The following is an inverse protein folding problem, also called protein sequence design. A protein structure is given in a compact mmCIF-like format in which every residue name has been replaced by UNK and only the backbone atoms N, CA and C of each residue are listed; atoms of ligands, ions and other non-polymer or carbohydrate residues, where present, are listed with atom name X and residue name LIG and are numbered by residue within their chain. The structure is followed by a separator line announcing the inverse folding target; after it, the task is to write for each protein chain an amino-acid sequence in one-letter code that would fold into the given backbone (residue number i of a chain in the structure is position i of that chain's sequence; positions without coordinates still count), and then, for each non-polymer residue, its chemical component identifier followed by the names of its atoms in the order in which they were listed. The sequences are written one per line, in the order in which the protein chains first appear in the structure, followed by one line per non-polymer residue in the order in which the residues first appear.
data_IF_748658926311
#
_entry.id   IF_748658926311
#
_cell.length_a   1.000
_cell.length_b   1.000
_cell.length_c   1.000
_cell.angle_alpha   90.00
_cell.angle_beta   90.00
_cell.angle_gamma   90.00
#
_symmetry.space_group_name_H-M   'P 1'
#
loop_
_entity.id
_entity.type
_entity.pdbx_description
1 polymer ?
#
# COMPACT_ATOMS: atom_id res chain seq x y z
N UNK A 1 40.13 -27.00 22.11
CA UNK A 1 40.43 -25.45 22.31
C UNK A 1 40.44 -25.29 20.57
N UNK A 2 39.33 -25.24 20.39
CA UNK A 2 38.48 -24.15 20.49
C UNK A 2 38.96 -22.90 19.69
N UNK A 3 37.87 -22.37 18.25
CA UNK A 3 37.22 -21.33 18.72
C UNK A 3 36.86 -21.12 17.26
N UNK A 4 35.47 -21.79 16.82
CA UNK A 4 34.30 -20.72 15.53
C UNK A 4 34.94 -19.47 14.96
N UNK A 5 34.74 -19.21 13.75
CA UNK A 5 34.39 -18.31 13.39
C UNK A 5 33.57 -18.53 12.09
N UNK A 6 31.80 -18.97 12.56
CA UNK A 6 30.49 -18.48 11.74
C UNK A 6 30.30 -17.21 11.37
N UNK A 7 31.12 -16.37 10.41
CA UNK A 7 30.88 -14.85 9.33
C UNK A 7 30.25 -15.21 8.25
N UNK A 8 28.50 -15.65 8.64
CA UNK A 8 27.26 -15.35 8.08
C UNK A 8 27.34 -13.80 8.08
N UNK A 9 27.48 -13.62 6.67
CA UNK A 9 27.23 -12.47 5.87
C UNK A 9 25.95 -12.64 5.83
N UNK A 10 25.72 -11.42 6.58
CA UNK A 10 24.47 -11.23 6.36
C UNK A 10 24.34 -9.40 5.24
N UNK A 11 24.55 -10.48 4.12
CA UNK A 11 24.16 -9.41 3.12
C UNK A 11 22.41 -8.26 3.43
N UNK A 12 22.39 -6.78 3.63
CA UNK A 12 21.16 -6.76 3.87
C UNK A 12 20.27 -6.76 2.33
N UNK A 13 19.49 -7.62 2.44
CA UNK A 13 18.48 -7.52 1.80
C UNK A 13 17.64 -6.05 1.23
N UNK A 14 18.36 -5.05 -0.07
CA UNK A 14 17.64 -4.43 -0.40
C UNK A 14 16.96 -4.95 -1.16
N UNK A 15 15.51 -5.35 -0.34
CA UNK A 15 14.21 -5.26 -1.06
C UNK A 15 13.74 -4.14 -1.72
N UNK A 16 14.71 -3.86 -2.84
CA UNK A 16 13.78 -3.20 -3.64
C UNK A 16 12.75 -4.01 -4.37
N UNK A 17 11.98 -4.16 -3.46
CA UNK A 17 10.58 -4.71 -3.93
C UNK A 17 10.22 -3.21 -5.02
N UNK A 18 9.85 -3.90 -6.27
CA UNK A 18 9.30 -3.78 -7.26
C UNK A 18 8.32 -2.43 -6.60
N UNK A 19 8.74 -1.11 -7.17
CA UNK A 19 7.46 -0.05 -6.72
C UNK A 19 6.55 -0.46 -8.23
N UNK A 20 5.87 -1.94 -8.08
CA UNK A 20 4.89 -2.06 -9.19
C UNK A 20 3.60 -1.04 -9.50
N UNK A 21 3.03 -0.60 -10.62
CA UNK A 21 2.33 0.56 -10.94
C UNK A 21 0.55 -0.61 -10.90
N UNK A 22 -0.06 0.52 -10.05
CA UNK A 22 -1.51 -0.12 -10.07
C UNK A 22 -1.97 -1.00 -11.42
N UNK A 23 -2.52 -1.69 -11.38
CA UNK A 23 -3.35 -2.15 -12.97
C UNK A 23 -3.74 -1.08 -13.37
N UNK A 24 -3.69 -0.32 -14.78
CA UNK A 24 -5.18 0.81 -15.28
C UNK A 24 -6.07 -0.04 -16.11
N UNK A 25 -6.10 -0.83 -16.27
CA UNK A 25 -7.55 -1.77 -17.07
C UNK A 25 -8.22 -2.31 -16.17
N UNK A 26 -7.76 -2.53 -14.51
CA UNK A 26 -8.98 -2.47 -13.88
C UNK A 26 -9.91 -1.02 -13.63
N UNK A 27 -8.52 0.29 -13.65
CA UNK A 27 -9.90 1.34 -13.55
C UNK A 27 -10.44 1.65 -14.84
N UNK A 28 -10.03 1.20 -15.74
CA UNK A 28 -10.71 1.48 -17.09
C UNK A 28 -11.80 0.84 -17.36
N UNK A 29 -11.90 -0.43 -16.62
CA UNK A 29 -13.07 -1.62 -16.16
C UNK A 29 -14.06 -0.69 -15.35
N UNK A 30 -13.39 0.06 -14.49
CA UNK A 30 -14.90 0.47 -13.34
C UNK A 30 -15.40 1.35 -14.12
N UNK A 31 -14.75 2.21 -14.37
CA UNK A 31 -15.07 3.34 -15.38
C UNK A 31 -16.34 2.97 -16.97
N UNK A 32 -15.85 1.97 -17.77
CA UNK A 32 -17.00 1.14 -18.64
C UNK A 32 -18.37 0.74 -17.49
N UNK A 33 -18.24 0.28 -15.89
CA UNK A 33 -19.12 -0.01 -15.22
C UNK A 33 -19.95 1.65 -15.04
N UNK A 34 -19.09 2.48 -15.02
CA UNK A 34 -20.37 3.96 -15.12
C UNK A 34 -19.99 3.89 -13.58
N UNK A 35 -18.91 4.25 -13.29
CA UNK A 35 -18.11 4.77 -12.00
C UNK A 35 -17.61 6.17 -12.25
N UNK A 36 -17.98 6.85 -11.68
CA UNK A 36 -17.73 8.41 -11.87
C UNK A 36 -15.60 8.44 -11.24
N UNK A 37 -15.09 8.27 -12.17
CA UNK A 37 -13.47 7.52 -11.40
C UNK A 37 -12.60 9.03 -10.64
N UNK A 38 -13.14 9.87 -11.48
CA UNK A 38 -12.73 11.24 -10.89
C UNK A 38 -13.21 11.76 -9.24
N UNK A 39 -14.44 11.38 -9.24
CA UNK A 39 -15.01 11.49 -7.93
C UNK A 39 -14.80 10.42 -7.00
N UNK A 40 -14.41 9.03 -7.38
CA UNK A 40 -14.13 7.48 -6.27
C UNK A 40 -12.87 7.48 -6.29
N UNK A 41 -11.71 8.49 -7.39
CA UNK A 41 -10.16 8.40 -7.05
C UNK A 41 -9.92 9.52 -5.46
N UNK A 42 -10.80 10.50 -6.32
CA UNK A 42 -10.52 12.19 -5.40
C UNK A 42 -11.02 11.72 -3.59
N UNK A 43 -12.09 11.07 -3.30
CA UNK A 43 -12.95 10.23 -2.58
C UNK A 43 -11.45 9.59 -1.57
N UNK A 44 -10.83 8.08 -2.50
CA UNK A 44 -10.20 7.18 -1.87
C UNK A 44 -8.60 7.67 -1.79
N UNK A 45 -8.01 8.90 -2.49
CA UNK A 45 -6.73 9.37 -2.30
C UNK A 45 -7.32 10.14 -0.73
N UNK A 46 -8.19 10.91 -0.57
CA UNK A 46 -8.52 11.76 0.50
C UNK A 46 -8.03 10.50 1.68
N UNK A 47 -9.47 9.66 1.94
CA UNK A 47 -9.67 8.57 3.07
C UNK A 47 -8.50 7.81 3.04
N UNK A 48 -7.31 7.76 2.12
CA UNK A 48 -6.17 7.02 1.80
C UNK A 48 -5.05 7.56 2.38
N UNK A 49 -4.54 8.93 2.63
CA UNK A 49 -3.91 9.71 3.29
C UNK A 49 -3.94 10.00 4.52
N UNK A 50 -5.35 9.79 5.25
CA UNK A 50 -5.75 9.69 6.69
C UNK A 50 -5.40 8.72 6.98
N UNK A 51 -5.66 7.60 6.60
CA UNK A 51 -5.13 6.07 7.24
C UNK A 51 -4.02 5.82 7.00
N UNK A 52 -2.93 6.42 5.92
CA UNK A 52 -1.63 6.17 5.85
C UNK A 52 -0.88 7.28 7.46
N UNK A 53 -1.81 8.34 7.45
CA UNK A 53 -1.27 9.14 8.60
C UNK A 53 -1.70 8.38 10.17
N UNK A 54 -2.47 7.79 10.22
CA UNK A 54 -3.08 6.90 11.30
C UNK A 54 -2.03 5.63 11.84
N UNK A 55 -1.39 5.14 10.43
CA UNK A 55 -0.60 4.07 10.53
C UNK A 55 0.97 4.43 10.66
N UNK A 56 1.04 5.85 10.71
CA UNK A 56 2.55 5.98 10.38
C UNK A 56 2.43 6.98 12.34
N UNK A 57 1.57 6.68 12.64
CA UNK A 57 1.20 7.24 13.72
C UNK A 57 1.15 6.14 15.34
N UNK A 58 0.77 4.44 14.56
CA UNK A 58 0.77 3.86 15.03
C UNK A 58 1.55 2.88 15.01
N UNK A 59 2.88 3.40 14.15
CA UNK A 59 4.01 2.61 14.02
C UNK A 59 5.36 2.54 15.44
N UNK A 60 4.79 3.93 16.11
CA UNK A 60 5.64 4.19 17.57
C UNK A 60 5.27 3.07 18.86
N UNK A 61 3.74 2.25 18.22
CA UNK A 61 2.84 1.45 18.95
C UNK A 61 2.89 0.14 18.40
N UNK A 62 3.53 -0.51 17.42
CA UNK A 62 3.54 -1.56 17.50
C UNK A 62 2.99 -2.69 17.56
N UNK A 63 2.39 -2.40 19.27
CA UNK A 63 2.02 -3.56 20.16
C UNK A 63 0.38 -3.52 20.15
N UNK A 64 -0.26 -1.48 19.50
CA UNK A 64 -1.27 -1.46 19.68
C UNK A 64 -2.36 -2.76 18.56
N UNK A 65 -3.41 -3.04 19.23
CA UNK A 65 -4.97 -4.19 18.98
C UNK A 65 -5.37 -3.11 17.75
N UNK A 66 -5.12 -2.16 17.31
CA UNK A 66 -5.97 -1.57 16.51
C UNK A 66 -4.80 -1.17 14.92
N UNK A 67 -3.37 -1.20 15.20
CA UNK A 67 -2.95 -1.69 14.15
C UNK A 67 -3.34 -2.96 12.98
N UNK A 68 -3.16 -4.28 13.30
CA UNK A 68 -3.89 -5.11 12.36
C UNK A 68 -5.10 -5.04 11.83
N UNK A 69 -6.13 -3.72 12.40
CA UNK A 69 -7.52 -3.63 11.99
C UNK A 69 -7.24 -2.59 11.31
N UNK A 70 -6.55 -1.82 11.24
CA UNK A 70 -5.80 -0.65 10.28
C UNK A 70 -5.01 -0.98 9.17
N UNK A 71 -4.20 -1.83 9.37
CA UNK A 71 -3.59 -2.58 8.09
C UNK A 71 -4.32 -3.50 7.51
N UNK A 72 -5.28 -3.83 7.86
CA UNK A 72 -6.94 -5.13 6.89
C UNK A 72 -7.75 -3.75 6.41
N UNK A 73 -7.78 -2.70 6.79
CA UNK A 73 -8.37 -1.66 6.00
C UNK A 73 -7.93 -1.09 4.73
N UNK A 74 -6.66 -1.08 4.90
CA UNK A 74 -5.80 -0.54 3.84
C UNK A 74 -5.54 -1.32 3.08
N UNK A 75 -5.53 -2.99 3.34
CA UNK A 75 -5.39 -3.75 1.93
C UNK A 75 -6.42 -3.75 1.30
N UNK A 76 -7.95 -3.43 1.77
CA UNK A 76 -8.72 -3.86 1.08
C UNK A 76 -8.65 -2.56 0.56
N UNK A 77 -8.75 -1.19 0.76
CA UNK A 77 -8.77 -0.20 0.38
C UNK A 77 -7.92 -0.38 -0.73
N UNK A 78 -6.65 -0.61 -0.95
CA UNK A 78 -5.77 -1.06 -2.04
C UNK A 78 -6.12 -1.23 -2.71
N UNK A 79 -6.92 -2.58 -2.79
CA UNK A 79 -7.07 -3.27 -3.56
C UNK A 79 -8.87 -2.75 -4.61
N UNK A 80 -8.97 -1.91 -4.29
CA UNK A 80 -10.20 -1.11 -4.95
C UNK A 80 -9.65 -0.31 -6.04
N UNK A 81 -8.39 -0.22 -6.04
CA UNK A 81 -7.57 0.59 -7.41
C UNK A 81 -6.40 -0.32 -7.95
N UNK A 82 -6.85 -1.49 -7.77
CA UNK A 82 -6.10 -2.68 -8.68
C UNK A 82 -4.80 -2.84 -8.37
N UNK A 83 -4.35 -2.50 -6.47
CA UNK A 83 -2.78 -2.55 -6.30
C UNK A 83 -2.57 -3.96 -5.23
N UNK A 84 -2.70 -4.87 -6.40
CA UNK A 84 -3.06 -6.19 -5.67
C UNK A 84 -1.78 -6.60 -4.72
N UNK A 85 -0.30 -6.36 -5.95
CA UNK A 85 1.10 -6.37 -4.52
C UNK A 85 0.99 -5.97 -3.00
N UNK A 86 0.58 -4.80 -3.21
CA UNK A 86 0.46 -3.71 -1.69
C UNK A 86 -0.57 -4.59 -0.54
N UNK A 87 -1.57 -4.94 -1.83
CA UNK A 87 -2.89 -5.59 -0.90
C UNK A 87 -2.59 -6.29 -0.37
N UNK A 88 -1.70 -7.50 -0.64
CA UNK A 88 -1.09 -8.46 0.12
C UNK A 88 0.01 -8.49 0.70
N UNK A 89 0.48 -7.79 1.23
CA UNK A 89 1.84 -6.98 1.85
C UNK A 89 1.23 -6.44 2.96
N UNK A 90 0.29 -5.21 2.74
CA UNK A 90 -0.55 -5.07 3.86
C UNK A 90 -1.38 -5.85 4.56
N UNK A 91 -1.95 -6.74 4.19
CA UNK A 91 -2.56 -8.42 4.41
C UNK A 91 -1.73 -9.22 5.13
N UNK A 92 -0.77 -9.08 4.79
CA UNK A 92 0.15 -10.10 5.10
C UNK A 92 0.37 -9.47 6.82
N UNK A 93 1.31 -8.09 6.67
CA UNK A 93 1.64 -7.41 7.90
C UNK A 93 0.36 -7.41 8.93
N UNK A 94 -0.78 -7.40 8.20
CA UNK A 94 -2.13 -7.46 9.14
C UNK A 94 -2.18 -8.77 9.76
N UNK A 95 -1.80 -10.08 9.43
CA UNK A 95 -2.18 -11.01 10.11
C UNK A 95 -0.59 -11.96 10.50
N UNK A 96 0.91 -11.30 10.60
CA UNK A 96 1.98 -11.68 11.10
C UNK A 96 2.29 -10.53 11.50
N UNK A 97 2.30 -10.67 13.05
CA UNK A 97 2.77 -9.65 14.22
C UNK A 97 4.49 -9.93 14.39
N UNK A 98 4.43 -11.08 14.22
CA UNK A 98 6.24 -11.06 14.39
C UNK A 98 7.35 -10.95 13.35
N UNK A 99 6.81 -10.64 11.72
CA UNK A 99 7.09 -9.74 11.23
C UNK A 99 7.33 -8.17 10.85
N UNK A 100 6.45 -7.80 11.86
CA UNK A 100 6.17 -6.21 12.11
C UNK A 100 7.25 -5.39 12.70
N UNK A 101 7.43 -4.58 11.61
CA UNK A 101 8.58 -3.61 12.52
C UNK A 101 8.18 -2.36 12.19
N UNK A 102 8.48 -1.18 12.94
CA UNK A 102 8.47 0.32 12.36
C UNK A 102 9.32 0.20 10.62
N UNK A 103 10.23 0.17 10.70
CA UNK A 103 10.60 -0.03 9.18
C UNK A 103 9.53 -0.53 7.77
N UNK A 104 9.24 -2.09 8.47
CA UNK A 104 8.25 -2.52 7.68
C UNK A 104 6.85 -1.64 7.05
N UNK A 105 6.53 -1.39 8.13
CA UNK A 105 5.19 -0.45 8.42
C UNK A 105 5.47 0.57 7.58
N UNK A 106 6.44 1.39 7.95
CA UNK A 106 7.11 2.73 7.07
C UNK A 106 7.43 2.71 5.52
N UNK A 107 8.06 1.18 5.05
CA UNK A 107 7.89 0.91 4.15
C UNK A 107 6.91 0.69 3.31
N UNK A 108 5.44 -0.01 3.85
CA UNK A 108 4.22 0.42 3.23
C UNK A 108 2.77 0.95 2.94
N UNK A 109 3.65 2.45 4.03
CA UNK A 109 3.12 3.79 4.40
C UNK A 109 3.92 4.33 2.71
N UNK A 110 5.22 4.17 2.56
CA UNK A 110 5.99 5.03 1.23
C UNK A 110 5.32 3.89 0.16
N UNK A 111 5.19 3.24 0.00
CA UNK A 111 4.25 2.11 -1.61
C UNK A 111 2.76 3.05 -1.31
N UNK A 112 2.08 3.02 -0.13
CA UNK A 112 0.72 3.67 -0.17
C UNK A 112 0.87 5.56 -0.98
N UNK A 113 1.77 6.22 -0.08
CA UNK A 113 1.78 7.46 -0.71
C UNK A 113 2.42 7.35 -2.34
N UNK A 114 3.22 6.44 -2.52
CA UNK A 114 3.67 6.47 -4.26
C UNK A 114 2.34 6.13 -4.57
N UNK A 115 1.24 5.43 -4.30
CA UNK A 115 0.21 4.97 -5.34
C UNK A 115 -0.79 5.96 -5.33
N UNK A 116 -0.94 6.72 -4.53
CA UNK A 116 -1.71 7.88 -4.28
C UNK A 116 -1.09 8.99 -5.33
N UNK A 117 0.06 9.16 -5.31
CA UNK A 117 0.88 10.21 -6.31
C UNK A 117 0.96 9.80 -7.84
N UNK A 118 1.14 8.27 -7.85
CA UNK A 118 0.79 7.71 -9.37
C UNK A 118 -1.17 8.16 -9.83
N UNK A 119 -2.08 7.56 -8.72
CA UNK A 119 -3.06 7.78 -8.96
C UNK A 119 -3.92 9.21 -9.18
N UNK A 120 -2.92 10.36 -9.08
CA UNK A 120 -3.21 12.30 -8.81
C UNK A 120 -2.62 12.35 -10.51
N UNK A 121 -1.74 11.51 -10.38
CA UNK A 121 -0.59 12.08 -11.68
C UNK A 121 -1.49 11.44 -12.94
N UNK A 122 -2.34 10.41 -13.02
CA UNK A 122 -2.56 9.34 -13.77
C UNK A 122 -4.57 10.47 -14.86
N UNK A 123 -4.35 11.20 -14.27
CA UNK A 123 -5.77 12.41 -14.96
C UNK A 123 -6.31 11.42 -15.70
N UNK A 124 -7.12 10.63 -15.01
CA UNK A 124 -8.69 10.05 -16.08
C UNK A 124 -8.96 10.71 -17.17
N UNK A 125 -8.89 11.49 -18.29
CA UNK A 125 -9.47 12.13 -18.64
C UNK A 125 -11.24 11.74 -19.06
N UNK A 126 -11.96 12.30 -18.32
CA UNK A 126 -13.09 12.88 -18.30
C UNK A 126 -13.49 12.40 -19.80
N UNK A 127 -14.05 10.72 -19.67
CA UNK A 127 -14.25 10.54 -21.36
C UNK A 127 -15.65 10.97 -21.24
N UNK A 128 -15.85 12.71 -21.92
CA UNK A 128 -17.28 13.16 -22.66
C UNK A 128 -16.73 12.58 -24.17
N UNK A 129 -17.08 11.67 -24.31
CA UNK A 129 -17.58 11.21 -25.91
C UNK A 129 -18.92 11.17 -25.89
N UNK A 130 -19.43 12.47 -26.11
CA UNK A 130 -20.59 13.37 -26.85
C UNK A 130 -19.84 12.76 -27.98
N UNK A 131 -19.95 12.36 -29.40
CA UNK A 131 -20.35 12.46 -30.47
C UNK A 131 -21.01 11.15 -31.14
#
# INVERSE_FOLDING_TARGET
MDKTNFNRAFEPVELSEPTEPFDPGYLDSLADEGIDLDAFLNGWCRAMRDDLGRLSDLRCELESAQLPALLHRVSGAVGLVGAQHLMHALRHASTTPSERSAGSIDALVARGRTLIAQLEAASYPHRNTSS
#
